data_IF_075933699675
#
_entry.id   IF_075933699675
#
_cell.length_a   1.000
_cell.length_b   1.000
_cell.length_c   1.000
_cell.angle_alpha   90.00
_cell.angle_beta   90.00
_cell.angle_gamma   90.00
#
_symmetry.space_group_name_H-M   'P 1'
#
loop_
_entity.id
_entity.type
_entity.pdbx_description
1 polymer ?
#
# COMPACT_ATOMS: atom_id res chain seq x y z
N UNK A 1 6.63 25.58 15.76
CA UNK A 1 7.32 23.78 16.33
C UNK A 1 8.83 23.56 15.83
N UNK A 2 9.06 23.59 14.55
CA UNK A 2 10.25 23.24 14.16
C UNK A 2 11.54 23.99 14.86
N UNK A 3 11.38 25.74 14.53
CA UNK A 3 12.29 26.40 14.99
C UNK A 3 12.78 26.47 16.02
N UNK A 4 11.30 26.11 17.43
CA UNK A 4 11.42 25.80 18.70
C UNK A 4 12.27 24.57 19.17
N UNK A 5 12.61 23.59 18.27
CA UNK A 5 13.35 22.26 18.74
C UNK A 5 14.48 22.26 17.83
N UNK A 6 14.70 22.54 16.79
CA UNK A 6 15.99 22.76 15.84
C UNK A 6 17.12 23.99 16.23
N UNK A 7 16.40 25.03 16.64
CA UNK A 7 16.62 26.17 16.87
C UNK A 7 16.95 27.39 15.55
N UNK A 8 16.63 26.80 14.30
CA UNK A 8 17.00 27.36 12.86
C UNK A 8 15.50 27.39 12.24
N UNK A 9 14.98 28.23 11.39
CA UNK A 9 14.23 28.11 10.53
C UNK A 9 13.42 27.17 9.48
N UNK A 10 12.46 26.57 9.13
CA UNK A 10 12.82 25.05 8.10
C UNK A 10 13.19 25.58 6.70
N UNK A 11 14.04 25.00 6.34
CA UNK A 11 14.45 25.37 4.71
C UNK A 11 13.38 26.16 4.04
N UNK A 12 13.14 26.82 2.98
CA UNK A 12 13.19 27.03 2.03
C UNK A 12 13.20 26.60 0.72
N UNK A 13 14.51 26.37 0.29
CA UNK A 13 15.32 25.70 -0.40
C UNK A 13 15.00 24.74 -1.25
N UNK A 14 14.32 24.05 -1.78
CA UNK A 14 13.84 22.48 -2.39
C UNK A 14 14.75 21.75 -2.04
N UNK A 15 16.13 21.99 -2.38
CA UNK A 15 17.72 21.06 -2.39
C UNK A 15 17.55 20.64 -1.23
N UNK A 16 17.75 21.95 0.09
CA UNK A 16 17.94 21.74 1.29
C UNK A 16 16.87 20.52 2.07
N UNK A 17 15.72 20.74 1.56
CA UNK A 17 14.77 19.91 1.72
C UNK A 17 15.57 18.62 1.55
N UNK A 18 15.42 18.38 0.29
CA UNK A 18 15.70 17.00 -0.01
C UNK A 18 16.59 16.24 0.41
N UNK A 19 17.90 17.19 0.41
CA UNK A 19 19.19 16.69 1.36
C UNK A 19 18.56 16.40 2.83
N UNK A 20 18.02 17.07 3.49
CA UNK A 20 17.81 17.17 4.42
C UNK A 20 16.66 16.07 5.06
N UNK A 21 15.46 15.48 4.01
CA UNK A 21 14.88 14.68 4.02
C UNK A 21 16.12 12.96 4.01
N UNK A 22 17.06 12.81 3.13
CA UNK A 22 18.20 12.22 2.65
C UNK A 22 18.71 11.59 3.90
N UNK A 23 19.56 12.96 4.22
CA UNK A 23 20.17 12.91 5.72
C UNK A 23 19.25 12.28 6.87
N UNK A 24 18.08 12.30 6.65
CA UNK A 24 17.21 11.31 7.92
C UNK A 24 16.87 9.85 8.00
N UNK A 25 16.39 9.93 6.45
CA UNK A 25 16.54 8.41 6.24
C UNK A 25 17.58 7.70 6.58
N UNK A 26 19.15 8.30 6.48
CA UNK A 26 20.28 7.53 6.84
C UNK A 26 20.27 7.18 7.94
N UNK A 27 19.87 8.57 8.92
CA UNK A 27 20.13 8.24 10.60
C UNK A 27 19.10 7.44 10.78
N UNK A 28 17.99 7.60 10.27
CA UNK A 28 17.53 6.45 10.85
C UNK A 28 17.33 4.71 11.28
N UNK A 29 18.79 4.44 10.10
CA UNK A 29 19.40 3.03 10.50
C UNK A 29 19.45 2.86 11.87
N UNK A 30 20.18 3.90 12.15
CA UNK A 30 20.92 3.82 13.89
C UNK A 30 19.39 4.51 15.02
N UNK A 31 18.46 4.17 14.82
CA UNK A 31 17.18 4.55 15.58
C UNK A 31 16.88 3.37 16.30
N UNK A 32 16.89 3.96 17.56
CA UNK A 32 16.92 2.38 18.75
C UNK A 32 15.74 1.42 17.88
N UNK A 33 14.31 1.97 17.57
CA UNK A 33 13.33 1.13 17.27
C UNK A 33 13.72 -0.21 16.24
N UNK A 34 15.12 0.60 15.15
CA UNK A 34 15.15 0.05 13.87
C UNK A 34 16.35 -0.84 14.75
N UNK A 35 17.18 -0.52 15.53
CA UNK A 35 17.98 -1.75 16.18
C UNK A 35 17.49 -2.74 16.67
N UNK A 36 16.59 -2.67 17.25
CA UNK A 36 15.82 -3.94 17.58
C UNK A 36 14.92 -4.70 16.77
N UNK A 37 14.22 -4.46 15.52
CA UNK A 37 13.84 -4.76 14.41
C UNK A 37 14.86 -5.79 13.73
N UNK A 38 16.17 -4.56 13.36
CA UNK A 38 17.21 -5.53 12.72
C UNK A 38 17.39 -7.19 13.99
N UNK A 39 18.00 -6.72 15.13
CA UNK A 39 18.49 -7.96 15.73
C UNK A 39 17.10 -8.97 15.75
N UNK A 40 15.53 -8.68 16.02
CA UNK A 40 14.63 -9.51 15.79
C UNK A 40 14.18 -10.20 14.65
N UNK A 41 14.77 -9.66 13.62
CA UNK A 41 14.58 -10.54 12.36
C UNK A 41 16.37 -10.43 11.77
N UNK A 42 17.55 -10.55 12.21
CA UNK A 42 18.62 -11.36 11.94
C UNK A 42 18.92 -10.58 10.68
N UNK A 43 19.05 -9.29 10.20
CA UNK A 43 19.42 -8.24 9.88
C UNK A 43 20.67 -7.59 10.14
N UNK A 44 21.53 -7.89 9.36
CA UNK A 44 22.86 -7.37 9.56
C UNK A 44 23.31 -5.95 9.50
N UNK A 45 23.57 -5.50 10.35
CA UNK A 45 24.11 -3.82 10.54
C UNK A 45 24.76 -3.49 9.37
N UNK A 46 25.93 -4.32 8.87
CA UNK A 46 26.65 -3.81 7.70
C UNK A 46 25.42 -3.20 6.43
N UNK A 47 24.36 -4.03 6.37
CA UNK A 47 23.74 -4.08 5.01
C UNK A 47 23.35 -2.76 4.51
N UNK A 48 23.01 -1.99 5.89
CA UNK A 48 22.75 -0.30 5.39
C UNK A 48 21.36 0.19 4.99
N UNK A 49 21.13 1.04 4.54
CA UNK A 49 19.67 1.58 4.38
C UNK A 49 20.19 2.16 3.00
N UNK A 50 18.78 2.56 1.80
CA UNK A 50 19.05 3.11 1.04
C UNK A 50 17.87 4.07 0.65
N UNK A 51 17.84 4.94 -0.17
CA UNK A 51 17.05 6.13 -0.38
C UNK A 51 16.50 5.97 -1.69
N UNK A 52 15.03 6.02 -2.26
CA UNK A 52 14.21 6.23 -3.27
C UNK A 52 13.52 7.92 -3.16
N UNK A 53 14.29 8.55 -4.05
CA UNK A 53 13.47 10.30 -4.28
C UNK A 53 12.59 9.92 -5.42
N UNK A 54 11.24 9.96 -5.09
CA UNK A 54 10.16 9.37 -5.84
C UNK A 54 9.25 10.66 -5.90
N UNK A 55 8.55 10.69 -7.37
CA UNK A 55 7.47 12.39 -7.71
C UNK A 55 6.55 11.62 -6.47
N UNK A 56 5.89 12.67 -5.91
CA UNK A 56 4.47 12.35 -5.51
C UNK A 56 3.19 12.68 -6.46
N UNK A 57 2.24 11.73 -6.28
CA UNK A 57 0.83 11.73 -6.74
C UNK A 57 0.15 12.27 -5.52
N UNK A 58 -1.05 13.34 -5.73
CA UNK A 58 -1.56 13.90 -5.16
C UNK A 58 -2.98 13.54 -5.37
N UNK A 59 -3.76 12.85 -4.23
CA UNK A 59 -5.24 12.59 -4.46
C UNK A 59 -6.15 13.61 -3.74
N UNK A 60 -5.88 15.07 -3.49
CA UNK A 60 -6.47 15.92 -3.01
C UNK A 60 -6.35 17.41 -3.46
N UNK A 61 -5.84 17.11 -5.21
CA UNK A 61 -6.04 18.05 -5.99
C UNK A 61 -7.21 19.05 -6.79
N UNK A 62 -8.09 18.21 -6.13
CA UNK A 62 -9.77 18.39 -6.80
C UNK A 62 -10.57 17.40 -6.83
N UNK A 63 -11.65 17.41 -7.14
CA UNK A 63 -13.25 16.52 -7.10
C UNK A 63 -12.63 15.16 -8.47
N UNK A 64 -11.76 15.69 -9.31
CA UNK A 64 -10.99 14.41 -10.20
C UNK A 64 -9.66 13.67 -9.67
N UNK A 65 -9.40 13.86 -8.27
CA UNK A 65 -8.69 13.14 -7.50
C UNK A 65 -9.09 12.84 -6.32
N UNK A 66 -8.20 11.70 -6.62
CA UNK A 66 -8.51 10.36 -4.87
C UNK A 66 -7.26 9.93 -4.52
N UNK A 67 -8.02 8.84 -4.01
CA UNK A 67 -6.93 7.52 -3.30
C UNK A 67 -7.40 6.91 -2.67
N UNK A 68 -7.25 5.60 -2.41
CA UNK A 68 -7.47 4.78 -1.55
C UNK A 68 -6.94 3.39 -1.74
N UNK A 69 -7.03 2.30 -0.51
CA UNK A 69 -6.99 0.93 -0.41
C UNK A 69 -8.11 0.21 -1.28
N UNK A 70 -7.39 -0.89 -1.67
CA UNK A 70 -8.26 -2.03 -1.84
C UNK A 70 -7.52 -3.75 -2.05
N UNK A 71 -7.96 -4.77 -1.56
CA UNK A 71 -7.74 -5.92 -1.32
C UNK A 71 -8.65 -7.03 -3.03
N UNK A 72 -7.52 -7.62 -3.39
CA UNK A 72 -8.28 -8.43 -5.05
C UNK A 72 -9.31 -9.52 -4.49
N UNK A 73 -9.60 -10.04 -3.05
CA UNK A 73 -10.28 -10.91 -2.68
C UNK A 73 -10.68 -9.95 -1.18
N UNK A 74 -12.22 -10.45 -0.92
CA UNK A 74 -12.33 -10.05 0.89
C UNK A 74 -11.44 -10.40 1.74
N UNK A 75 -10.72 -10.35 2.52
CA UNK A 75 -9.69 -10.50 3.58
C UNK A 75 -10.08 -11.07 4.90
N UNK A 76 -11.40 -10.68 5.12
CA UNK A 76 -12.30 -11.96 5.81
C UNK A 76 -12.84 -12.95 5.82
N UNK A 77 -13.57 -13.03 4.17
CA UNK A 77 -13.92 -14.11 3.87
C UNK A 77 -13.62 -14.99 2.82
N UNK A 78 -12.40 -14.09 2.18
CA UNK A 78 -11.68 -14.97 1.28
C UNK A 78 -12.65 -14.87 -0.47
N UNK A 79 -13.44 -14.41 -0.20
CA UNK A 79 -14.81 -14.10 -1.06
C UNK A 79 -13.78 -13.66 -2.57
N UNK A 80 -13.91 -13.90 -3.83
CA UNK A 80 -13.30 -13.46 -4.70
C UNK A 80 -13.82 -12.18 -5.52
N UNK A 81 -13.28 -10.74 -5.52
CA UNK A 81 -14.07 -9.68 -6.20
C UNK A 81 -13.06 -8.39 -5.49
N UNK A 82 -12.88 -7.10 -6.03
CA UNK A 82 -12.17 -5.93 -5.20
C UNK A 82 -13.16 -6.06 -3.96
N UNK A 83 -12.82 -5.51 -2.61
CA UNK A 83 -12.79 -5.32 -1.71
C UNK A 83 -11.84 -3.89 -1.38
N UNK A 84 -12.92 -2.86 -0.79
CA UNK A 84 -12.04 -2.01 -0.32
C UNK A 84 -12.80 -0.90 -0.45
N UNK A 85 -11.82 0.77 0.03
CA UNK A 85 -12.24 1.91 -0.16
C UNK A 85 -11.49 2.98 -0.53
N UNK A 86 -12.20 3.98 -0.86
CA UNK A 86 -11.57 5.14 -1.62
C UNK A 86 -12.28 6.40 -1.00
N UNK A 87 -11.42 7.18 -1.16
CA UNK A 87 -12.08 8.70 -1.02
C UNK A 87 -11.91 9.93 -2.15
N UNK A 88 -12.62 10.57 -2.61
CA UNK A 88 -12.22 11.67 -3.45
C UNK A 88 -11.37 13.23 -2.77
N UNK A 89 -10.45 13.73 -3.28
CA UNK A 89 -10.03 15.45 -3.09
C UNK A 89 -9.82 14.78 -1.66
N UNK A 90 -8.56 13.71 -1.73
CA UNK A 90 -8.29 13.17 -0.27
C UNK A 90 -6.51 12.63 -0.44
N UNK A 91 -5.56 12.65 0.39
CA UNK A 91 -4.89 11.91 0.41
C UNK A 91 -5.06 10.75 1.40
N UNK A 92 -3.62 9.32 1.37
CA UNK A 92 -4.01 8.57 2.01
C UNK A 92 -4.40 8.46 3.90
N UNK A 93 -3.53 9.30 4.34
CA UNK A 93 -4.22 9.59 5.77
C UNK A 93 -5.46 9.87 6.01
N UNK A 94 -6.38 10.54 5.09
CA UNK A 94 -7.57 10.79 5.19
C UNK A 94 -8.34 9.90 5.25
N UNK A 95 -8.15 8.41 4.67
CA UNK A 95 -8.82 7.41 4.63
C UNK A 95 -8.83 6.69 5.99
N UNK A 96 -7.61 6.31 6.69
CA UNK A 96 -7.08 5.73 7.67
C UNK A 96 -7.57 6.66 8.90
N UNK A 97 -7.86 8.41 9.00
CA UNK A 97 -8.02 8.97 9.92
C UNK A 97 -9.29 8.79 10.37
N UNK A 98 -10.45 8.11 9.59
CA UNK A 98 -11.42 8.37 9.53
C UNK A 98 -12.41 9.31 9.87
N UNK A 99 -12.05 10.30 9.48
CA UNK A 99 -12.59 11.71 9.60
C UNK A 99 -13.58 12.02 8.69
N UNK A 100 -13.62 11.45 7.54
CA UNK A 100 -14.52 11.47 6.42
C UNK A 100 -14.54 9.73 6.28
N UNK A 101 -16.25 10.10 6.02
CA UNK A 101 -16.38 8.17 5.28
C UNK A 101 -15.99 8.05 4.00
N UNK A 102 -15.55 7.20 3.85
CA UNK A 102 -14.98 6.33 2.42
C UNK A 102 -15.44 5.97 1.79
N UNK A 103 -15.87 5.66 0.24
CA UNK A 103 -16.86 5.31 -0.37
C UNK A 103 -16.11 3.49 -0.79
N UNK A 104 -17.48 2.67 -0.91
CA UNK A 104 -16.55 1.53 -1.54
C UNK A 104 -16.32 1.26 -2.27
N UNK A 105 -15.01 0.78 -2.78
CA UNK A 105 -14.35 0.75 -4.12
C UNK A 105 -15.22 0.42 -5.19
N UNK A 106 -16.39 0.03 -5.00
CA UNK A 106 -17.03 -0.54 -6.53
C UNK A 106 -17.71 1.00 -6.83
N UNK A 107 -18.27 1.90 -6.09
CA UNK A 107 -18.73 3.13 -6.09
C UNK A 107 -17.22 4.04 -7.28
N UNK A 108 -15.84 3.58 -7.00
CA UNK A 108 -15.16 4.09 -8.01
C UNK A 108 -15.27 4.18 -9.69
N UNK A 109 -15.78 2.98 -9.67
CA UNK A 109 -16.47 3.31 -11.22
C UNK A 109 -17.27 3.98 -11.94
N UNK A 110 -18.10 5.16 -11.08
CA UNK A 110 -19.11 5.70 -11.19
C UNK A 110 -17.97 7.53 -11.37
N UNK A 111 -17.33 7.40 -10.64
CA UNK A 111 -16.34 8.59 -10.32
C UNK A 111 -14.96 8.97 -10.95
N UNK A 112 -14.55 7.34 -11.22
CA UNK A 112 -13.06 7.18 -12.25
C UNK A 112 -13.34 6.55 -13.18
N UNK A 113 -14.19 6.30 -13.98
CA UNK A 113 -14.40 5.31 -14.81
C UNK A 113 -13.30 4.70 -15.63
N UNK A 114 -12.36 5.16 -15.97
CA UNK A 114 -10.88 5.20 -16.92
C UNK A 114 -9.92 4.72 -15.54
N UNK A 115 -9.73 5.14 -14.43
CA UNK A 115 -9.04 4.76 -13.69
C UNK A 115 -9.58 3.37 -13.17
N UNK A 116 -10.50 3.21 -13.18
CA UNK A 116 -11.12 1.51 -12.21
C UNK A 116 -11.14 0.69 -13.36
N UNK A 117 -11.31 0.71 -14.76
CA UNK A 117 -10.68 -0.24 -15.53
C UNK A 117 -9.57 -0.20 -15.26
N UNK A 118 -8.40 0.69 -15.64
CA UNK A 118 -6.72 0.34 -15.53
C UNK A 118 -6.65 0.00 -14.10
N UNK A 119 -7.33 0.09 -12.94
CA UNK A 119 -7.16 -0.52 -11.88
C UNK A 119 -7.26 -1.90 -11.54
N UNK A 120 -9.19 -2.41 -12.22
CA UNK A 120 -8.95 -4.23 -12.20
C UNK A 120 -7.72 -4.77 -13.00
N UNK A 121 -7.30 -4.23 -14.22
CA UNK A 121 -6.22 -4.64 -15.05
C UNK A 121 -4.80 -5.07 -14.25
N UNK A 122 -4.43 -4.32 -13.25
CA UNK A 122 -3.76 -4.28 -12.35
C UNK A 122 -4.12 -5.05 -11.69
N UNK A 123 -5.29 -5.48 -10.81
CA UNK A 123 -5.26 -6.29 -9.85
C UNK A 123 -5.10 -7.70 -10.82
N UNK A 124 -5.88 -7.71 -11.08
CA UNK A 124 -5.33 -9.25 -12.53
C UNK A 124 -4.46 -9.42 -12.57
N UNK A 125 -3.57 -8.52 -12.85
CA UNK A 125 -2.05 -8.61 -13.55
C UNK A 125 -1.11 -8.97 -11.90
N UNK A 126 -1.23 -8.19 -10.69
CA UNK A 126 -0.84 -8.38 -9.86
C UNK A 126 -0.93 -9.66 -9.01
N UNK A 127 -2.33 -10.14 -8.52
CA UNK A 127 -2.94 -11.17 -8.59
C UNK A 127 -2.14 -12.70 -9.04
N UNK A 128 -2.16 -12.59 -10.44
CA UNK A 128 -1.80 -13.90 -11.26
C UNK A 128 -0.29 -13.70 -11.28
N UNK A 129 0.32 -12.64 -10.99
CA UNK A 129 1.96 -12.57 -11.10
C UNK A 129 2.47 -13.42 -9.56
N UNK A 130 2.03 -12.84 -8.68
CA UNK A 130 2.35 -13.15 -7.15
C UNK A 130 1.36 -14.48 -6.74
N UNK A 131 0.65 -14.84 -7.37
CA UNK A 131 -0.60 -16.12 -7.24
C UNK A 131 -0.63 -15.83 -6.20
N UNK A 132 -1.20 -14.91 -5.35
CA UNK A 132 -1.63 -14.33 -4.03
C UNK A 132 -2.75 -13.55 -4.54
N UNK A 133 -3.54 -13.42 -3.11
CA UNK A 133 -4.54 -12.26 -2.86
C UNK A 133 -3.55 -10.69 -2.57
N UNK A 134 -4.04 -9.33 -3.46
CA UNK A 134 -2.99 -8.55 -3.26
C UNK A 134 -3.80 -7.61 -2.61
N UNK A 135 -2.78 -7.21 -1.57
CA UNK A 135 -3.60 -5.43 -0.59
C UNK A 135 -2.73 -4.28 -1.50
N UNK A 136 -3.48 -3.46 -1.68
CA UNK A 136 -2.97 -2.08 -2.79
C UNK A 136 -3.52 -1.08 -2.51
N UNK A 137 -2.34 -0.01 -2.51
CA UNK A 137 -2.63 1.36 -2.04
C UNK A 137 -2.71 2.37 -3.93
N UNK A 138 -3.74 2.94 -4.17
CA UNK A 138 -3.39 4.20 -5.03
C UNK A 138 -3.61 4.76 -4.41
N UNK A 139 -3.63 6.31 -6.10
CA UNK A 139 -3.96 7.31 -5.91
C UNK A 139 -4.45 7.69 -7.47
N UNK A 140 -5.64 8.86 -7.51
CA UNK A 140 -6.01 9.50 -9.10
C UNK A 140 -5.28 10.63 -9.16
N UNK A 141 -4.16 11.15 -9.77
CA UNK A 141 -4.38 12.55 -9.81
C UNK A 141 -4.97 13.13 -10.98
N UNK A 142 -6.52 14.13 -11.21
CA UNK A 142 -6.97 14.16 -12.55
C UNK A 142 -7.26 12.82 -13.63
N UNK A 143 -7.73 12.12 -13.23
CA UNK A 143 -8.08 11.55 -13.44
C UNK A 143 -7.03 10.11 -14.18
N UNK A 144 -6.12 9.95 -13.73
CA UNK A 144 -4.92 9.58 -14.19
C UNK A 144 -4.79 8.60 -12.68
N UNK A 145 -4.64 7.25 -12.70
CA UNK A 145 -4.52 5.82 -11.92
C UNK A 145 -2.90 6.26 -11.32
N UNK A 146 -2.66 5.95 -10.58
CA UNK A 146 -1.08 5.56 -9.68
C UNK A 146 -1.09 4.58 -8.65
N UNK A 147 -0.33 3.66 -8.95
CA UNK A 147 -0.20 2.42 -8.24
C UNK A 147 0.77 2.87 -6.93
N UNK A 148 0.51 2.98 -5.67
CA UNK A 148 1.40 3.51 -4.79
C UNK A 148 2.12 2.18 -4.08
N UNK A 149 1.67 0.82 -4.33
CA UNK A 149 1.87 0.14 -3.29
C UNK A 149 1.02 -1.17 -3.74
N UNK A 150 1.90 -2.67 -3.56
CA UNK A 150 1.17 -3.70 -3.37
C UNK A 150 2.35 -4.96 -2.81
N UNK A 151 1.31 -5.28 -2.15
CA UNK A 151 2.03 -6.92 -1.35
C UNK A 151 0.52 -7.62 -1.06
N UNK A 152 1.41 -9.01 -0.59
CA UNK A 152 0.50 -9.65 -0.10
C UNK A 152 -0.74 -9.86 0.91
N UNK A 153 -2.06 -9.83 0.60
CA UNK A 153 -2.71 -9.88 1.89
C UNK A 153 -3.11 -10.04 2.91
N UNK A 154 -2.87 -9.30 4.20
CA UNK A 154 -2.78 -9.86 5.74
C UNK A 154 -4.76 -10.61 5.35
N UNK A 155 -5.27 -11.37 6.01
CA UNK A 155 -6.44 -12.08 5.94
C UNK A 155 -6.60 -13.01 7.29
N UNK A 156 -8.09 -13.00 7.35
CA UNK A 156 -8.59 -14.27 8.58
C UNK A 156 -7.99 -15.22 8.03
N UNK A 157 -7.71 -15.91 9.09
CA UNK A 157 -7.55 -18.06 8.85
C UNK A 157 -8.95 -18.45 8.17
N UNK A 158 -10.07 -18.04 8.42
CA UNK A 158 -11.24 -18.30 7.32
C UNK A 158 -10.59 -18.30 5.83
N UNK A 159 -10.07 -17.05 5.62
CA UNK A 159 -10.29 -16.31 4.88
C UNK A 159 -8.56 -17.32 3.70
N UNK A 160 -8.29 -17.07 4.56
CA UNK A 160 -6.45 -18.12 3.74
C UNK A 160 -6.86 -19.68 3.32
N UNK A 161 -7.72 -20.32 4.17
CA UNK A 161 -8.27 -21.38 3.84
C UNK A 161 -9.02 -21.27 2.27
N UNK A 162 -9.81 -20.48 2.64
CA UNK A 162 -10.69 -20.22 0.81
C UNK A 162 -10.28 -19.91 -0.06
N UNK A 163 -9.29 -19.17 0.31
CA UNK A 163 -8.02 -18.47 -1.11
C UNK A 163 -6.95 -19.43 -1.27
N UNK A 164 -6.60 -20.04 -0.62
CA UNK A 164 -5.67 -21.23 -1.28
C UNK A 164 -6.35 -22.41 -2.20
N UNK A 165 -7.76 -22.70 -1.82
CA UNK A 165 -8.50 -23.27 -2.65
C UNK A 165 -8.70 -23.05 -3.55
N UNK A 166 -9.23 -21.92 -3.44
CA UNK A 166 -9.68 -21.01 -4.77
C UNK A 166 -8.63 -21.11 -6.09
N UNK A 167 -7.46 -20.62 -5.28
CA UNK A 167 -6.14 -20.57 -6.27
C UNK A 167 -5.97 -22.09 -6.59
N UNK A 168 -6.44 -23.25 -5.83
CA UNK A 168 -5.43 -24.62 -7.05
C UNK A 168 -6.70 -24.41 -7.85
N UNK A 169 -8.14 -24.02 -7.82
CA UNK A 169 -9.27 -24.29 -8.50
C UNK A 169 -9.29 -23.96 -9.66
N UNK A 170 -8.59 -22.54 -9.68
CA UNK A 170 -7.81 -21.78 -11.00
C UNK A 170 -7.02 -21.80 -11.58
N UNK A 171 -6.18 -22.55 -10.99
CA UNK A 171 -4.65 -23.44 -11.52
C UNK A 171 -3.88 -22.17 -11.36
N UNK A 172 -3.67 -21.31 -10.53
CA UNK A 172 -2.63 -20.55 -10.10
C UNK A 172 -1.49 -21.42 -9.20
N UNK A 173 -1.77 -21.89 -8.25
CA UNK A 173 -1.50 -23.04 -7.41
C UNK A 173 -1.55 -24.46 -7.35
N UNK A 174 -0.44 -25.21 -6.84
CA UNK A 174 -0.68 -26.96 -6.83
C UNK A 174 -1.46 -26.82 -5.58
N UNK A 175 -1.96 -28.15 -5.06
CA UNK A 175 -2.46 -28.60 -3.89
C UNK A 175 -1.10 -28.32 -2.85
N UNK A 176 -0.22 -28.58 -2.92
CA UNK A 176 1.13 -28.43 -2.12
C UNK A 176 2.01 -26.74 -2.18
N UNK A 177 1.83 -26.46 -3.02
CA UNK A 177 2.20 -24.98 -2.88
C UNK A 177 1.01 -23.92 -1.70
N UNK A 178 0.08 -24.29 -1.93
CA UNK A 178 -1.47 -24.44 -1.48
C UNK A 178 -1.41 -24.40 0.35
N UNK A 179 -1.04 -25.74 0.73
CA UNK A 179 -0.94 -25.88 1.56
C UNK A 179 0.41 -25.52 2.27
N UNK A 180 1.64 -24.94 1.38
CA UNK A 180 2.60 -24.27 2.16
C UNK A 180 2.16 -22.83 2.02
N UNK A 181 0.88 -22.39 1.58
CA UNK A 181 0.47 -20.87 2.04
C UNK A 181 0.22 -20.59 3.55
N UNK A 182 -0.42 -21.86 4.30
CA UNK A 182 -1.09 -21.47 5.21
C UNK A 182 -0.20 -21.91 6.84
N UNK A 183 -0.31 -20.97 7.70
CA UNK A 183 0.53 -21.30 9.03
C UNK A 183 -0.31 -22.18 9.71
N UNK A 184 0.43 -22.73 10.11
CA UNK A 184 -0.32 -23.79 11.21
C UNK A 184 -0.50 -23.25 12.13
N UNK A 185 0.17 -22.61 12.71
CA UNK A 185 -0.14 -21.68 14.16
C UNK A 185 -1.22 -20.61 14.69
#
# INVERSE_FOLDING_TARGET
EYKAKIGADFPTDPKEQLMGAIKAVFRSWDNPRANVYRRDNDIPYSWGTAVNVQMMAFGNMGDDCGTGVAFTRDPATGANGLFGEFLTNAQGEDVVAGVRTPMHISEMEQKFPEAFVQFKQVCETLEKHYRDMQDMEFTVEHGKLYMLQTRNGKRTAQAALKIACDLVDEGMRTEEEAVAMIDPR
#
